data_IF_347741186652
#
_entry.id   IF_347741186652
#
_cell.length_a   1.000
_cell.length_b   1.000
_cell.length_c   1.000
_cell.angle_alpha   90.00
_cell.angle_beta   90.00
_cell.angle_gamma   90.00
#
_symmetry.space_group_name_H-M   'P 1'
#
loop_
_entity.id
_entity.type
_entity.pdbx_description
1 polymer ?
#
# COMPACT_ATOMS: atom_id res chain seq x y z
N UNK A 1 -2.94 0.84 -21.15
CA UNK A 1 -2.16 0.43 -21.19
C UNK A 1 -2.15 -1.30 -20.68
N UNK A 2 -2.00 -1.39 -18.92
CA UNK A 2 -2.07 -3.10 -18.27
C UNK A 2 -3.35 -3.13 -19.00
N UNK A 3 -4.43 -2.56 -18.52
CA UNK A 3 -5.96 -3.33 -18.79
C UNK A 3 -5.94 -3.97 -20.62
N UNK A 4 -5.83 -2.52 -21.29
CA UNK A 4 -5.53 -2.94 -22.55
C UNK A 4 -5.03 -4.43 -23.07
N UNK A 5 -4.01 -4.51 -22.93
CA UNK A 5 -2.76 -5.58 -22.54
C UNK A 5 -3.54 -7.10 -22.43
N UNK A 6 -4.06 -7.07 -20.84
CA UNK A 6 -5.07 -8.13 -20.19
C UNK A 6 -6.08 -8.62 -21.56
N UNK A 7 -7.14 -7.42 -22.23
CA UNK A 7 -7.93 -7.52 -23.23
C UNK A 7 -7.61 -8.14 -24.19
N UNK A 8 -6.40 -7.60 -24.75
CA UNK A 8 -5.49 -8.73 -26.25
C UNK A 8 -5.40 -9.82 -26.00
N UNK A 9 -5.18 -9.88 -24.67
CA UNK A 9 -4.51 -11.69 -24.02
C UNK A 9 -5.74 -12.57 -23.74
N UNK A 10 -6.92 -11.79 -23.86
CA UNK A 10 -8.17 -13.17 -23.88
C UNK A 10 -9.01 -12.85 -22.69
N UNK A 11 -8.75 -11.37 -21.76
CA UNK A 11 -9.51 -10.81 -20.34
C UNK A 11 -10.75 -10.45 -20.95
N UNK A 12 -11.92 -10.50 -20.64
CA UNK A 12 -12.93 -9.89 -20.81
C UNK A 12 -13.37 -8.96 -19.71
N UNK A 13 -13.31 -7.74 -20.24
CA UNK A 13 -13.45 -6.47 -20.02
C UNK A 13 -14.52 -5.77 -19.18
N UNK A 14 -15.41 -6.34 -18.26
CA UNK A 14 -17.37 -5.34 -18.26
C UNK A 14 -16.89 -4.02 -17.29
N UNK A 15 -17.30 -3.12 -17.93
CA UNK A 15 -17.59 -2.15 -17.10
C UNK A 15 -19.08 -1.97 -15.83
N UNK A 16 -18.56 -2.20 -14.79
CA UNK A 16 -19.44 -1.88 -13.76
C UNK A 16 -18.56 -1.85 -12.64
N UNK A 17 -19.58 -1.76 -11.26
CA UNK A 17 -19.34 -1.86 -10.00
C UNK A 17 -19.57 -2.83 -9.44
N UNK A 18 -18.88 -4.09 -8.79
CA UNK A 18 -19.05 -4.84 -7.89
C UNK A 18 -19.64 -4.02 -6.60
N UNK A 19 -20.93 -4.83 -6.14
CA UNK A 19 -21.87 -4.01 -4.64
C UNK A 19 -21.71 -5.17 -4.03
N UNK A 20 -21.61 -6.48 -4.21
CA UNK A 20 -21.93 -7.38 -3.02
C UNK A 20 -21.07 -8.89 -3.33
N UNK A 21 -20.60 -9.08 -2.58
CA UNK A 21 -20.18 -10.72 -2.88
C UNK A 21 -21.40 -11.90 -3.26
N UNK A 22 -21.24 -12.34 -4.09
CA UNK A 22 -22.29 -14.13 -4.14
C UNK A 22 -21.50 -15.17 -3.28
N UNK A 23 -21.76 -15.57 -2.15
CA UNK A 23 -21.52 -16.58 -0.95
C UNK A 23 -22.49 -17.88 -1.38
N UNK A 24 -21.48 -18.86 -1.02
CA UNK A 24 -22.06 -20.21 -1.07
C UNK A 24 -22.99 -20.25 0.43
N UNK A 25 -23.68 -21.35 0.51
CA UNK A 25 -24.36 -22.03 1.87
C UNK A 25 -23.10 -22.21 2.53
N UNK A 26 -22.03 -22.82 2.35
CA UNK A 26 -20.58 -23.00 2.99
C UNK A 26 -19.40 -21.59 3.27
N UNK A 27 -19.93 -20.91 3.13
CA UNK A 27 -19.41 -19.39 2.74
C UNK A 27 -18.37 -19.06 2.10
N UNK A 28 -18.26 -20.47 0.83
CA UNK A 28 -17.41 -20.07 0.24
C UNK A 28 -17.98 -18.60 -0.97
N UNK A 29 -16.87 -18.23 -1.75
CA UNK A 29 -16.92 -17.20 -2.47
C UNK A 29 -17.31 -17.93 -3.94
N UNK A 30 -18.39 -17.25 -5.06
CA UNK A 30 -19.01 -17.70 -5.88
C UNK A 30 -19.14 -16.43 -7.03
N UNK A 31 -18.62 -15.46 -6.34
CA UNK A 31 -18.49 -14.47 -7.42
C UNK A 31 -19.32 -13.14 -6.64
N UNK A 32 -19.59 -12.36 -7.66
CA UNK A 32 -20.18 -10.41 -7.45
C UNK A 32 -21.42 -10.33 -7.95
N UNK A 33 -22.15 -9.59 -7.76
CA UNK A 33 -23.05 -8.66 -7.76
C UNK A 33 -22.25 -7.70 -8.86
N UNK A 34 -23.11 -7.32 -9.67
CA UNK A 34 -22.48 -5.89 -10.42
C UNK A 34 -23.55 -5.15 -10.44
N UNK A 35 -23.10 -3.93 -10.23
CA UNK A 35 -24.25 -2.57 -10.94
C UNK A 35 -23.54 -2.66 -11.98
N UNK A 36 -24.33 -1.90 -13.00
CA UNK A 36 -24.33 -1.85 -14.97
C UNK A 36 -24.10 -0.43 -14.44
N UNK A 37 -23.68 0.96 -15.82
CA UNK A 37 -23.62 2.52 -15.68
C UNK A 37 -25.25 2.22 -15.99
N UNK A 38 -26.01 1.94 -16.58
CA UNK A 38 -27.46 2.06 -16.77
C UNK A 38 -28.38 1.82 -15.23
N UNK A 39 -27.81 1.44 -14.59
CA UNK A 39 -28.09 0.96 -12.85
C UNK A 39 -29.02 -0.50 -12.70
N UNK A 40 -28.68 -1.61 -13.99
CA UNK A 40 -29.27 -2.82 -13.84
C UNK A 40 -28.08 -3.45 -13.08
N UNK A 41 -28.80 -4.66 -11.98
CA UNK A 41 -27.78 -4.91 -11.57
C UNK A 41 -27.65 -7.25 -12.24
N UNK A 42 -26.82 -7.45 -11.92
CA UNK A 42 -26.25 -8.66 -12.27
C UNK A 42 -25.43 -9.64 -11.72
N UNK A 43 -25.30 -10.75 -11.55
CA UNK A 43 -24.64 -11.69 -11.02
C UNK A 43 -23.95 -12.60 -12.07
N UNK A 44 -22.78 -12.29 -11.51
CA UNK A 44 -21.75 -12.94 -12.52
C UNK A 44 -20.79 -13.96 -11.19
N UNK A 45 -21.45 -14.92 -12.00
CA UNK A 45 -20.74 -16.46 -11.01
C UNK A 45 -19.19 -16.71 -11.61
N UNK A 46 -18.41 -16.96 -10.49
CA UNK A 46 -17.05 -17.37 -10.79
C UNK A 46 -16.05 -18.41 -9.99
N UNK A 47 -15.50 -19.10 -10.34
CA UNK A 47 -15.19 -20.55 -9.61
C UNK A 47 -14.01 -19.89 -8.64
N UNK A 48 -13.21 -18.62 -8.80
CA UNK A 48 -12.25 -17.69 -7.80
C UNK A 48 -12.74 -16.58 -8.79
N UNK A 49 -12.93 -15.79 -7.18
CA UNK A 49 -13.03 -14.38 -7.31
C UNK A 49 -11.36 -13.83 -6.91
N UNK A 50 -10.81 -12.45 -7.63
CA UNK A 50 -9.94 -11.79 -7.26
C UNK A 50 -9.78 -10.64 -6.56
N UNK A 51 -9.91 -10.27 -5.71
CA UNK A 51 -10.25 -8.80 -4.93
C UNK A 51 -8.93 -8.20 -5.55
N UNK A 52 -9.34 -6.61 -6.65
CA UNK A 52 -7.83 -6.26 -6.60
C UNK A 52 -8.76 -5.00 -6.83
N UNK A 53 -9.57 -4.37 -5.82
CA UNK A 53 -10.04 -3.07 -5.50
C UNK A 53 -8.98 -1.91 -5.15
N UNK A 54 -8.10 -2.81 -4.79
CA UNK A 54 -6.65 -1.45 -4.46
C UNK A 54 -7.29 -1.18 -2.85
N UNK A 55 -6.94 0.13 -2.73
CA UNK A 55 -7.73 0.69 -1.23
C UNK A 55 -9.42 0.69 -0.90
N UNK A 56 -9.98 0.55 -1.97
CA UNK A 56 -11.36 0.62 -1.71
C UNK A 56 -11.22 -1.07 -0.44
N UNK A 57 -10.97 -2.28 -0.67
CA UNK A 57 -10.64 -3.53 0.20
C UNK A 57 -12.48 -3.74 0.03
N UNK A 58 -12.39 -4.03 -1.13
CA UNK A 58 -13.98 -4.39 -1.19
C UNK A 58 -14.63 -5.67 -0.35
N UNK A 59 -13.72 -7.21 -0.42
CA UNK A 59 -13.81 -8.06 0.29
C UNK A 59 -13.68 -7.97 1.50
N UNK A 60 -12.94 -7.20 2.05
CA UNK A 60 -12.67 -6.79 3.23
C UNK A 60 -14.33 -5.82 4.11
N UNK A 61 -14.68 -4.62 3.84
CA UNK A 61 -15.70 -3.82 3.44
C UNK A 61 -16.88 -4.60 3.56
N UNK A 62 -17.08 -5.70 3.15
CA UNK A 62 -17.89 -7.00 2.68
C UNK A 62 -17.90 -7.89 3.75
N UNK A 63 -16.98 -7.86 4.86
CA UNK A 63 -16.87 -8.69 5.66
C UNK A 63 -16.47 -10.71 5.16
N UNK A 64 -15.66 -10.94 4.15
CA UNK A 64 -15.73 -12.33 3.58
C UNK A 64 -14.32 -12.35 4.16
N UNK A 65 -13.15 -10.98 4.34
CA UNK A 65 -12.38 -11.32 4.91
C UNK A 65 -12.78 -11.08 6.61
N UNK A 66 -11.36 -11.87 7.35
CA UNK A 66 -11.30 -11.35 8.40
C UNK A 66 -10.99 -9.59 8.73
N UNK A 67 -10.75 -8.97 9.53
CA UNK A 67 -11.28 -7.67 10.05
C UNK A 67 -9.76 -6.87 9.86
N UNK A 68 -10.01 -5.57 9.11
CA UNK A 68 -9.23 -5.09 8.90
C UNK A 68 -8.58 -4.38 10.24
N UNK A 69 -6.83 -4.10 10.32
CA UNK A 69 -5.96 -3.95 11.38
C UNK A 69 -5.64 -2.58 10.11
N UNK A 70 -5.53 -1.40 11.14
CA UNK A 70 -4.92 0.05 10.65
C UNK A 70 -3.34 -0.21 11.21
N UNK A 71 -2.84 0.16 10.99
CA UNK A 71 -0.84 0.24 11.42
C UNK A 71 -0.80 1.34 12.03
N UNK A 72 0.51 1.55 12.84
CA UNK A 72 1.15 2.60 13.59
C UNK A 72 0.97 3.76 12.60
N UNK A 73 1.14 3.88 11.47
CA UNK A 73 1.16 5.47 10.33
C UNK A 73 -0.68 5.83 10.39
N UNK A 74 -1.31 5.26 11.16
CA UNK A 74 -2.77 5.31 11.28
C UNK A 74 -3.20 6.56 10.97
N UNK A 75 -2.53 7.72 10.88
CA UNK A 75 -3.23 9.16 10.71
C UNK A 75 -2.25 10.25 9.50
N UNK A 76 -1.57 9.80 8.40
CA UNK A 76 -0.71 9.97 7.10
C UNK A 76 -1.74 10.75 6.55
N UNK A 77 -1.46 11.96 5.63
CA UNK A 77 -2.18 12.05 4.68
C UNK A 77 -1.80 12.80 3.75
N UNK A 78 -1.65 12.35 2.36
CA UNK A 78 -0.85 12.36 0.97
C UNK A 78 -1.46 13.44 0.39
N UNK A 79 -0.75 14.64 0.39
CA UNK A 79 -1.17 16.20 -0.80
C UNK A 79 -0.37 15.99 -1.65
N UNK A 80 -0.75 15.75 -3.31
CA UNK A 80 -0.37 15.62 -4.14
C UNK A 80 -0.52 16.61 -5.49
N UNK A 81 0.32 16.57 -6.09
CA UNK A 81 -0.29 17.15 -7.62
C UNK A 81 1.16 17.14 -8.59
N UNK A 82 0.50 17.55 -10.14
CA UNK A 82 1.71 18.02 -10.98
C UNK A 82 2.20 18.89 -11.15
N UNK A 83 3.71 19.64 -11.76
CA UNK A 83 4.34 20.86 -11.73
C UNK A 83 5.11 20.94 -13.01
N UNK A 84 5.18 22.06 -13.32
CA UNK A 84 6.39 22.25 -14.67
C UNK A 84 7.38 23.12 -13.56
N UNK A 85 8.33 23.70 -14.42
CA UNK A 85 9.14 24.75 -13.88
C UNK A 85 9.93 24.01 -13.04
N UNK A 86 9.58 22.94 -12.41
CA UNK A 86 10.88 22.27 -11.10
C UNK A 86 12.44 21.81 -11.60
N UNK A 87 13.08 22.17 -11.48
CA UNK A 87 14.83 21.94 -11.28
C UNK A 87 14.89 20.75 -10.91
N UNK A 88 15.46 19.94 -12.13
CA UNK A 88 15.84 18.44 -11.82
C UNK A 88 17.36 18.44 -12.10
N UNK A 89 17.68 17.25 -11.51
CA UNK A 89 19.63 16.73 -12.07
C UNK A 89 19.72 16.99 -13.61
N UNK A 90 21.50 17.08 -13.92
CA UNK A 90 22.10 17.57 -14.87
C UNK A 90 21.91 15.97 -15.51
N UNK A 91 22.79 15.17 -14.87
CA UNK A 91 23.29 13.64 -15.46
C UNK A 91 22.01 12.92 -15.88
N UNK A 92 22.49 12.02 -16.54
CA UNK A 92 21.91 10.26 -17.28
C UNK A 92 22.13 9.66 -15.95
N UNK A 93 22.85 9.32 -15.50
CA UNK A 93 22.74 8.28 -14.44
C UNK A 93 23.43 8.89 -13.00
N UNK A 94 23.31 8.15 -12.00
CA UNK A 94 23.82 8.23 -10.59
C UNK A 94 23.18 9.11 -9.81
N UNK A 95 23.97 9.54 -8.79
CA UNK A 95 22.80 10.67 -7.72
C UNK A 95 22.31 12.43 -8.11
N UNK A 96 23.08 12.26 -9.10
CA UNK A 96 22.68 13.87 -9.73
C UNK A 96 22.00 13.33 -11.09
N UNK A 97 21.30 11.99 -11.27
CA UNK A 97 20.54 11.80 -12.56
C UNK A 97 18.91 12.59 -12.23
N UNK A 98 19.05 12.88 -13.54
CA UNK A 98 17.63 14.12 -13.99
C UNK A 98 16.01 13.28 -13.99
N UNK A 99 15.88 11.50 -13.65
CA UNK A 99 15.41 10.69 -13.71
C UNK A 99 15.14 9.92 -12.50
N UNK A 100 15.69 10.58 -11.59
CA UNK A 100 15.56 10.07 -10.17
C UNK A 100 14.32 9.93 -9.77
N UNK A 101 14.07 9.08 -9.03
CA UNK A 101 13.01 9.45 -7.57
C UNK A 101 13.80 10.11 -6.59
N UNK A 102 13.11 11.27 -6.15
CA UNK A 102 13.99 12.02 -5.25
C UNK A 102 13.07 11.75 -3.79
N UNK A 103 13.57 11.33 -2.54
CA UNK A 103 12.34 11.43 -1.22
C UNK A 103 13.08 12.30 -0.52
N UNK A 104 12.70 13.11 0.59
CA UNK A 104 13.10 14.49 1.04
C UNK A 104 12.33 13.99 2.37
N UNK A 105 12.60 14.28 3.82
CA UNK A 105 12.17 13.62 4.83
C UNK A 105 12.68 15.41 5.94
N UNK A 106 11.81 15.49 6.47
CA UNK A 106 12.23 16.61 7.94
C UNK A 106 12.06 15.99 9.02
N UNK A 107 11.53 15.46 9.58
CA UNK A 107 10.54 14.22 11.18
C UNK A 107 10.42 13.31 10.42
N UNK A 108 10.10 12.21 11.62
CA UNK A 108 9.23 11.36 11.25
C UNK A 108 7.68 11.67 10.95
N UNK A 109 7.06 10.96 9.81
CA UNK A 109 6.04 11.52 8.72
C UNK A 109 5.97 12.84 8.52
N UNK A 110 6.79 13.27 8.30
CA UNK A 110 6.92 14.25 7.29
C UNK A 110 7.69 14.16 6.27
N UNK A 111 7.23 14.03 5.06
CA UNK A 111 8.14 13.52 3.93
C UNK A 111 7.33 14.50 2.75
N UNK A 112 7.82 13.87 1.55
CA UNK A 112 7.92 14.30 0.04
C UNK A 112 8.46 13.90 -0.77
N UNK A 113 7.73 13.61 -1.90
CA UNK A 113 8.42 12.96 -3.11
C UNK A 113 8.47 13.74 -4.54
N UNK A 114 9.97 13.92 -4.72
CA UNK A 114 9.69 14.70 -6.48
C UNK A 114 10.28 13.24 -7.70
N UNK A 115 9.02 13.01 -8.65
CA UNK A 115 8.94 12.14 -9.21
C UNK A 115 8.91 12.44 -10.93
N UNK A 116 9.84 12.74 -11.36
CA UNK A 116 9.89 12.83 -12.96
C UNK A 116 9.08 12.44 -13.36
N UNK A 117 7.85 12.35 -14.49
CA UNK A 117 6.61 11.87 -15.18
C UNK A 117 7.02 11.74 -17.09
N UNK A 118 7.50 13.22 -17.27
CA UNK A 118 7.84 13.60 -18.70
C UNK A 118 8.64 14.83 -18.59
N UNK A 119 8.96 15.11 -20.27
CA UNK A 119 10.09 15.94 -19.63
C UNK A 119 9.89 17.25 -19.36
N UNK A 120 8.98 17.59 -19.02
CA UNK A 120 8.67 18.91 -18.23
C UNK A 120 7.89 18.68 -16.62
N UNK A 121 6.86 17.90 -16.79
CA UNK A 121 6.43 17.51 -15.37
C UNK A 121 6.77 16.90 -14.77
N UNK A 122 6.78 17.23 -13.08
CA UNK A 122 7.12 16.40 -12.01
C UNK A 122 5.94 16.20 -10.91
N UNK A 123 5.72 15.05 -10.62
CA UNK A 123 5.16 14.68 -9.65
C UNK A 123 5.72 15.38 -8.26
N UNK A 124 4.68 16.09 -7.64
CA UNK A 124 5.05 16.45 -6.42
C UNK A 124 4.44 16.16 -4.97
N UNK A 125 4.75 15.55 -4.03
CA UNK A 125 4.09 14.74 -3.27
C UNK A 125 4.49 15.50 -1.61
N UNK A 126 3.20 16.01 -0.85
CA UNK A 126 3.64 16.32 0.62
C UNK A 126 2.87 15.35 1.53
N UNK A 127 3.56 14.59 2.58
CA UNK A 127 2.67 13.47 3.30
C UNK A 127 3.41 13.81 4.53
N UNK A 128 2.15 13.75 5.78
CA UNK A 128 2.14 14.94 6.88
C UNK A 128 1.19 13.95 7.46
N UNK A 129 1.41 14.26 8.76
CA UNK A 129 0.06 13.35 9.79
C UNK A 129 -0.81 14.25 9.62
N UNK A 130 -2.29 13.73 9.38
CA UNK A 130 -3.80 14.31 8.98
C UNK A 130 -3.97 15.42 10.18
N UNK A 131 -3.78 16.01 11.33
CA UNK A 131 -3.84 16.40 12.24
C UNK A 131 -2.68 17.74 12.02
N UNK A 132 -1.70 17.37 11.46
CA UNK A 132 -0.88 19.00 10.66
C UNK A 132 -1.65 19.54 10.11
N UNK A 133 -2.27 18.87 9.05
CA UNK A 133 -3.07 20.05 7.63
C UNK A 133 -4.39 19.91 8.33
N UNK A 134 -5.23 19.14 9.33
CA UNK A 134 -6.37 19.53 9.81
C UNK A 134 -6.23 21.52 10.99
N UNK A 135 -5.32 21.29 11.71
CA UNK A 135 -5.04 22.29 12.71
C UNK A 135 -4.65 23.44 11.94
N UNK A 136 -3.57 23.32 10.73
CA UNK A 136 -3.67 24.38 9.33
C UNK A 136 -5.14 25.22 9.53
N UNK A 137 -6.03 24.71 9.28
CA UNK A 137 -7.20 25.44 8.59
C UNK A 137 -7.16 26.01 7.20
N UNK A 138 -5.72 25.33 6.30
CA UNK A 138 -6.17 25.88 5.00
C UNK A 138 -6.81 25.04 4.34
N UNK A 139 -7.00 25.42 2.82
CA UNK A 139 -7.33 24.66 1.64
C UNK A 139 -6.09 23.50 1.78
N UNK A 140 -6.10 22.50 0.86
CA UNK A 140 -5.49 21.33 0.19
C UNK A 140 -4.03 22.15 -0.36
N UNK A 141 -4.71 23.12 -1.29
CA UNK A 141 -3.52 24.06 -2.44
C UNK A 141 -2.81 24.85 -1.44
N UNK A 142 -3.52 25.40 -0.67
CA UNK A 142 -2.83 26.59 0.57
C UNK A 142 -2.05 25.79 0.86
N UNK A 143 -2.50 24.85 1.55
CA UNK A 143 -1.52 24.21 2.81
C UNK A 143 -0.44 23.54 2.17
N UNK A 144 -0.56 22.62 0.91
CA UNK A 144 0.69 22.13 0.01
C UNK A 144 1.49 23.64 -0.34
N UNK A 145 1.29 24.42 -1.07
CA UNK A 145 1.93 25.53 -1.08
C UNK A 145 2.84 26.02 -0.64
N UNK A 146 2.21 26.54 0.79
CA UNK A 146 3.36 27.05 1.89
C UNK A 146 4.09 25.65 3.00
N UNK A 147 3.90 24.60 3.08
CA UNK A 147 4.07 23.62 3.74
C UNK A 147 5.40 22.81 3.21
N UNK A 148 5.23 22.72 1.26
CA UNK A 148 5.99 21.46 0.62
C UNK A 148 7.54 21.87 0.87
N UNK A 149 7.81 23.82 0.27
CA UNK A 149 9.26 24.08 0.46
C UNK A 149 9.69 23.80 1.77
N UNK A 150 9.02 23.78 3.16
CA UNK A 150 9.61 23.33 4.49
C UNK A 150 10.05 22.40 4.69
N UNK A 151 9.83 21.27 3.96
CA UNK A 151 10.52 19.80 3.96
C UNK A 151 11.68 19.38 4.10
N UNK A 152 12.23 20.40 3.22
CA UNK A 152 13.69 20.29 2.88
C UNK A 152 13.98 21.14 1.63
N UNK A 153 15.29 21.93 2.36
CA UNK A 153 16.01 23.21 1.66
C UNK A 153 16.35 22.86 0.11
N UNK A 154 16.84 21.60 -0.19
CA UNK A 154 16.90 21.22 -1.72
C UNK A 154 15.81 20.88 -2.46
N UNK A 155 15.09 20.43 -1.92
CA UNK A 155 13.40 20.66 -2.61
C UNK A 155 12.66 21.90 -2.73
N UNK A 156 13.38 22.81 -1.78
CA UNK A 156 12.81 24.37 -1.99
C UNK A 156 13.27 25.07 -3.34
N UNK A 157 15.19 24.85 -3.42
CA UNK A 157 15.40 24.75 -4.36
C UNK A 157 15.01 24.83 -5.64
N UNK A 158 14.52 23.05 -5.80
CA UNK A 158 13.78 22.95 -6.84
C UNK A 158 12.79 23.34 -7.26
N UNK A 159 12.17 23.62 -6.44
CA UNK A 159 10.54 24.54 -6.86
C UNK A 159 10.24 25.49 -6.86
N UNK A 160 11.06 26.83 -6.79
CA UNK A 160 11.13 28.04 -6.89
C UNK A 160 10.49 28.50 -7.82
N UNK A 161 10.10 28.16 -8.99
CA UNK A 161 9.31 28.58 -10.01
C UNK A 161 8.96 27.64 -10.44
N UNK A 162 8.30 26.71 -9.52
CA UNK A 162 6.96 25.63 -9.82
C UNK A 162 5.65 26.62 -10.26
N UNK A 163 4.65 25.13 -11.40
CA UNK A 163 3.69 25.72 -11.55
C UNK A 163 3.11 24.86 -11.31
N UNK A 164 1.86 24.57 -10.73
CA UNK A 164 0.45 23.66 -10.75
C UNK A 164 0.12 23.34 -12.03
N UNK A 165 0.13 22.30 -12.68
CA UNK A 165 -0.66 22.28 -13.87
C UNK A 165 -1.76 21.39 -13.49
N UNK A 166 -2.56 21.06 -12.44
CA UNK A 166 -3.34 20.31 -11.73
C UNK A 166 -3.62 20.97 -10.40
N UNK A 167 -4.76 20.26 -9.48
CA UNK A 167 -5.31 20.65 -8.78
C UNK A 167 -4.42 19.76 -7.37
N UNK A 168 -4.85 20.30 -6.67
CA UNK A 168 -3.96 19.20 -5.24
C UNK A 168 -5.16 18.44 -5.00
N UNK A 169 -4.36 17.39 -5.17
CA UNK A 169 -5.72 16.07 -4.96
C UNK A 169 -5.07 15.49 -3.65
N UNK A 170 -5.92 14.72 -2.57
CA UNK A 170 -5.65 14.59 -1.04
C UNK A 170 -6.04 12.80 -1.05
N UNK A 171 -5.28 12.24 -0.82
CA UNK A 171 -5.54 10.82 -0.34
C UNK A 171 -5.37 10.50 1.19
N UNK A 172 -6.00 9.68 1.69
CA UNK A 172 -5.79 8.49 3.19
C UNK A 172 -3.92 8.72 2.68
N UNK A 173 -3.39 7.95 3.55
CA UNK A 173 -1.87 7.14 3.31
C UNK A 173 -1.78 6.31 4.72
N UNK A 174 -2.68 5.63 4.91
CA UNK A 174 -2.82 4.86 6.39
C UNK A 174 -2.41 3.41 5.96
N UNK A 175 -1.12 3.34 6.70
CA UNK A 175 -0.97 1.29 6.30
C UNK A 175 -2.31 0.80 7.02
N UNK A 176 -2.72 -0.41 6.29
CA UNK A 176 -3.38 -1.64 7.41
C UNK A 176 -3.21 -2.80 6.76
N UNK A 177 -3.49 -3.75 7.18
CA UNK A 177 -3.51 -5.46 6.60
C UNK A 177 -5.04 -5.89 7.10
N UNK A 178 -5.25 -6.56 6.14
CA UNK A 178 -6.60 -7.10 5.97
C UNK A 178 -6.32 -8.67 6.49
N UNK A 179 -7.00 -9.34 7.32
CA UNK A 179 -6.67 -10.96 8.35
C UNK A 179 -7.53 -11.76 7.65
N UNK A 180 -6.97 -12.80 6.93
CA UNK A 180 -7.51 -13.80 6.37
C UNK A 180 -7.95 -13.12 4.56
N UNK A 181 -6.80 -13.04 3.36
CA UNK A 181 -7.10 -12.08 2.36
C UNK A 181 -7.51 -13.28 1.28
N UNK A 182 -6.81 -14.78 1.71
CA UNK A 182 -7.40 -15.63 1.02
C UNK A 182 -8.04 -16.51 1.63
N UNK A 183 -9.22 -17.65 1.08
CA UNK A 183 -10.15 -18.19 1.41
C UNK A 183 -10.91 -18.67 -0.06
N UNK A 184 -11.51 -19.82 0.61
CA UNK A 184 -12.56 -21.03 -0.87
C UNK A 184 -13.19 -19.81 -1.71
N UNK A 185 -12.37 -19.94 -2.68
CA UNK A 185 -13.22 -19.11 -3.69
C UNK A 185 -12.45 -17.68 -4.03
N UNK A 186 -11.43 -17.05 -3.24
CA UNK A 186 -10.83 -15.64 -3.79
C UNK A 186 -9.79 -15.89 -3.26
N UNK A 187 -9.39 -14.79 -3.90
CA UNK A 187 -7.55 -14.53 -3.13
C UNK A 187 -7.85 -12.55 -3.36
N UNK A 188 -7.63 -11.76 -2.14
CA UNK A 188 -7.43 -10.39 -2.48
C UNK A 188 -5.91 -10.42 -2.97
N UNK A 189 -5.41 -9.06 -3.88
CA UNK A 189 -4.36 -8.67 -3.94
C UNK A 189 -3.78 -7.41 -3.92
N UNK A 190 -2.58 -7.40 -3.82
CA UNK A 190 -1.98 -6.07 -3.39
C UNK A 190 -2.73 -5.20 -2.45
N UNK A 191 -3.15 -3.80 -2.45
CA UNK A 191 -3.85 -2.87 -1.85
C UNK A 191 -5.22 -3.38 -1.22
N UNK A 192 -5.33 -4.38 -2.18
CA UNK A 192 -7.12 -5.18 -1.64
C UNK A 192 -6.77 -5.56 -0.52
N UNK A 193 -5.38 -6.35 0.22
CA UNK A 193 -5.33 -7.02 1.65
C UNK A 193 -4.36 -5.96 2.58
N UNK A 194 -3.09 -5.24 1.43
CA UNK A 194 -2.47 -4.44 2.59
C UNK A 194 -1.90 -3.27 1.67
N UNK A 195 -2.03 -2.39 2.55
CA UNK A 195 -1.01 -1.37 2.09
C UNK A 195 0.11 -0.34 3.29
N UNK A 196 1.07 -0.43 2.85
CA UNK A 196 2.59 0.23 3.43
C UNK A 196 2.49 1.16 2.87
N UNK A 197 3.22 2.05 3.31
CA UNK A 197 3.84 3.88 3.36
C UNK A 197 4.38 3.69 1.90
N UNK A 198 4.35 4.12 1.33
CA UNK A 198 4.76 4.42 -0.18
C UNK A 198 6.50 5.12 -0.43
N UNK A 199 6.32 5.46 0.82
CA UNK A 199 7.85 6.13 0.79
C UNK A 199 9.10 5.49 0.06
N UNK A 200 8.96 3.57 0.18
CA UNK A 200 10.02 3.27 -1.02
C UNK A 200 9.45 2.64 -2.30
N UNK A 201 8.23 3.44 -2.49
CA UNK A 201 7.65 2.87 -3.99
C UNK A 201 7.50 1.76 -4.08
N UNK A 202 6.90 0.97 -3.50
CA UNK A 202 6.80 -0.54 -3.49
C UNK A 202 5.29 -1.25 -3.97
N UNK A 203 4.31 -0.45 -4.09
CA UNK A 203 3.16 -0.82 -3.66
C UNK A 203 2.44 -1.62 -5.55
N UNK A 204 3.07 -0.71 -6.27
CA UNK A 204 2.76 -1.55 -7.80
C UNK A 204 3.62 -3.00 -8.12
N UNK A 205 4.48 -2.66 -7.64
CA UNK A 205 6.05 -3.79 -7.58
C UNK A 205 4.82 -5.19 -6.95
N UNK A 206 4.92 -4.54 -5.90
CA UNK A 206 3.99 -5.88 -4.51
C UNK A 206 2.92 -5.97 -5.42
N UNK A 207 2.06 -5.35 -5.65
CA UNK A 207 0.55 -6.18 -6.69
C UNK A 207 0.99 -6.76 -7.83
N UNK A 208 1.38 -6.74 -8.41
CA UNK A 208 2.06 -7.27 -9.82
C UNK A 208 2.47 -8.64 -9.31
N UNK A 209 3.66 -8.71 -8.29
CA UNK A 209 4.42 -10.09 -7.96
C UNK A 209 3.29 -10.47 -7.20
N UNK A 210 2.82 -10.33 -6.75
CA UNK A 210 1.57 -10.71 -5.81
C UNK A 210 0.46 -11.84 -7.11
N UNK A 211 0.16 -10.63 -8.06
CA UNK A 211 -0.99 -11.25 -9.08
C UNK A 211 0.08 -12.46 -9.24
N UNK A 212 1.25 -11.97 -9.78
CA UNK A 212 2.02 -13.21 -10.37
C UNK A 212 2.19 -14.73 -9.79
N UNK A 213 1.93 -14.50 -8.31
CA UNK A 213 2.63 -15.77 -7.70
C UNK A 213 1.28 -15.95 -7.41
N UNK A 214 -0.07 -15.41 -7.54
CA UNK A 214 -1.53 -16.29 -7.25
C UNK A 214 -1.78 -17.04 -8.40
N UNK A 215 -1.28 -16.42 -9.68
CA UNK A 215 -1.38 -17.73 -10.67
C UNK A 215 -1.13 -19.59 -10.40
N UNK A 216 -0.16 -19.83 -10.40
CA UNK A 216 -0.31 -21.20 -10.00
C UNK A 216 -1.10 -21.93 -8.92
N UNK A 217 -1.42 -21.13 -8.07
CA UNK A 217 -2.49 -21.71 -7.42
C UNK A 217 -3.91 -21.67 -7.69
N UNK A 218 -4.13 -20.50 -8.41
CA UNK A 218 -5.28 -20.78 -8.97
C UNK A 218 -5.60 -21.02 -9.91
N UNK A 219 -4.78 -21.73 -10.66
CA UNK A 219 -4.44 -23.16 -11.51
C UNK A 219 -4.71 -24.40 -11.00
N UNK A 220 -4.25 -24.98 -10.47
CA UNK A 220 -3.98 -25.56 -9.42
C UNK A 220 -5.37 -25.87 -8.92
N UNK A 221 -6.46 -24.93 -8.13
CA UNK A 221 -7.24 -25.32 -7.44
C UNK A 221 -8.55 -25.41 -8.68
N UNK A 222 -8.49 -25.05 -9.83
CA UNK A 222 -9.03 -24.81 -10.91
C UNK A 222 -9.15 -26.10 -11.87
N UNK A 223 -7.79 -27.01 -11.29
CA UNK A 223 -7.56 -28.32 -11.37
C UNK A 223 -7.72 -28.78 -10.51
N UNK A 224 -8.74 -28.42 -9.33
CA UNK A 224 -9.35 -29.75 -8.78
C UNK A 224 -8.50 -29.60 -6.96
N UNK A 225 -7.33 -29.13 -6.96
CA UNK A 225 -6.25 -29.21 -5.99
C UNK A 225 -6.97 -28.34 -4.68
N UNK A 226 -7.27 -28.92 -4.00
CA UNK A 226 -7.76 -28.10 -2.53
C UNK A 226 -9.19 -27.65 -2.41
N UNK A 227 -9.54 -28.62 -3.00
CA UNK A 227 -11.32 -27.48 -3.38
C UNK A 227 -12.37 -28.18 -1.85
N UNK A 228 -11.80 -29.20 -1.13
CA UNK A 228 -12.29 -29.79 0.09
C UNK A 228 -11.77 -28.68 1.06
N UNK A 229 -10.15 -27.62 1.44
CA UNK A 229 -9.66 -27.10 1.90
C UNK A 229 -10.70 -25.80 1.89
N UNK A 230 -10.70 -25.15 3.78
CA UNK A 230 -11.10 -24.36 4.10
C UNK A 230 -10.12 -23.01 3.50
N UNK A 231 -9.05 -22.98 3.74
CA UNK A 231 -8.65 -22.31 2.89
C UNK A 231 -7.34 -22.83 1.61
N UNK A 232 -7.94 -22.91 0.20
CA UNK A 232 -7.06 -23.51 -0.69
C UNK A 232 -5.97 -22.74 -1.08
N UNK A 233 -5.67 -21.49 -0.47
CA UNK A 233 -4.53 -20.38 -1.33
C UNK A 233 -3.66 -20.06 0.16
N UNK A 234 -3.92 -20.97 1.59
CA UNK A 234 -3.60 -20.70 2.40
C UNK A 234 -1.46 -20.50 2.49
N UNK A 235 -0.96 -21.41 1.05
CA UNK A 235 0.35 -21.31 1.15
C UNK A 235 0.55 -20.20 0.25
N UNK A 236 -0.10 -19.85 -0.57
CA UNK A 236 -0.15 -18.21 -1.48
C UNK A 236 -0.08 -17.05 -0.18
N UNK A 237 -0.89 -17.14 0.56
CA UNK A 237 -1.53 -16.38 1.51
C UNK A 237 0.02 -16.12 2.81
N UNK A 238 0.23 -16.80 3.03
CA UNK A 238 1.80 -17.18 3.82
C UNK A 238 2.65 -16.57 3.04
N UNK A 239 2.81 -16.86 1.99
CA UNK A 239 4.04 -16.37 1.53
C UNK A 239 3.93 -14.91 0.79
N UNK A 240 2.77 -14.26 0.43
CA UNK A 240 2.97 -13.03 0.24
C UNK A 240 2.99 -11.90 1.72
N UNK A 241 2.20 -12.50 2.74
CA UNK A 241 3.02 -11.93 4.20
C UNK A 241 3.99 -11.92 4.31
N UNK A 242 4.82 -13.67 4.40
CA UNK A 242 6.64 -13.07 4.39
C UNK A 242 7.03 -11.99 3.56
N UNK A 243 6.51 -11.89 2.49
CA UNK A 243 7.23 -11.05 1.59
C UNK A 243 6.97 -9.65 2.24
N UNK A 244 5.63 -9.10 2.13
CA UNK A 244 5.09 -7.92 2.55
C UNK A 244 6.00 -7.71 4.29
N UNK A 245 5.82 -8.80 5.10
CA UNK A 245 6.70 -8.23 6.02
C UNK A 245 8.21 -7.23 6.42
N UNK A 246 8.55 -8.30 5.58
CA UNK A 246 10.08 -7.40 4.69
C UNK A 246 10.07 -6.01 4.56
N UNK A 247 8.94 -5.64 3.80
CA UNK A 247 8.56 -4.54 3.23
C UNK A 247 8.49 -3.74 4.76
N UNK A 248 8.07 -4.28 5.42
CA UNK A 248 7.09 -3.28 6.77
C UNK A 248 8.92 -3.05 7.91
N UNK A 249 9.50 -4.26 7.80
CA UNK A 249 10.37 -4.46 8.82
C UNK A 249 11.31 -3.12 7.96
N UNK A 250 11.61 -3.09 6.49
CA UNK A 250 12.10 -1.80 6.44
C UNK A 250 12.20 -0.74 6.26
N UNK A 251 10.39 -0.47 6.22
CA UNK A 251 9.80 1.33 6.32
C UNK A 251 9.78 1.68 7.97
N UNK A 252 9.93 0.42 9.06
CA UNK A 252 9.58 0.78 10.32
C UNK A 252 11.07 1.02 10.85
N UNK A 253 12.26 0.60 10.10
CA UNK A 253 13.91 0.94 10.32
C UNK A 253 14.03 2.28 10.10
N UNK A 254 13.43 2.53 8.94
CA UNK A 254 13.30 4.14 8.79
C UNK A 254 12.86 5.31 9.39
N UNK A 255 11.77 4.80 9.84
CA UNK A 255 10.74 5.70 10.99
C UNK A 255 11.61 5.55 12.23
N UNK A 256 11.89 4.62 12.55
CA UNK A 256 12.46 4.25 14.10
C UNK A 256 13.61 5.11 14.15
N UNK A 257 14.56 4.28 13.27
CA UNK A 257 16.61 4.48 13.39
C UNK A 257 16.86 5.22 11.83
N UNK A 258 16.19 6.41 11.62
CA UNK A 258 16.95 6.52 10.39
C UNK A 258 18.29 6.24 10.06
N UNK A 259 19.39 7.17 11.10
CA UNK A 259 20.77 6.79 10.54
C UNK A 259 21.09 4.99 10.61
N UNK A 260 20.55 4.34 11.54
CA UNK A 260 21.08 2.85 11.55
C UNK A 260 20.57 2.61 10.19
N UNK A 261 19.09 2.81 9.59
CA UNK A 261 18.67 2.77 8.44
C UNK A 261 20.01 3.04 7.19
N UNK A 262 20.26 4.23 7.48
CA UNK A 262 21.46 5.00 6.72
C UNK A 262 22.34 4.18 6.09
N UNK A 263 22.95 3.56 7.40
CA UNK A 263 24.17 3.14 7.87
C UNK A 263 24.21 1.44 6.80
N UNK A 264 23.01 1.10 6.95
CA UNK A 264 22.35 -0.27 6.10
C UNK A 264 22.49 -0.13 4.48
N UNK A 265 21.99 0.79 4.32
CA UNK A 265 21.71 0.92 2.49
C UNK A 265 23.15 1.44 2.14
N UNK A 266 23.90 2.16 2.71
CA UNK A 266 24.97 2.71 2.32
C UNK A 266 26.32 2.03 2.46
N UNK A 267 26.38 1.00 3.20
CA UNK A 267 27.91 0.71 4.01
C UNK A 267 27.62 -0.82 4.25
N UNK A 268 26.60 -1.16 4.85
CA UNK A 268 26.82 -2.63 5.71
C UNK A 268 26.24 -3.67 4.88
N UNK A 269 25.30 -3.05 4.43
CA UNK A 269 24.23 -4.41 3.40
C UNK A 269 23.94 -3.86 2.01
N UNK A 270 24.48 -2.90 1.69
CA UNK A 270 24.37 -2.27 0.18
C UNK A 270 23.71 -3.09 -0.80
N UNK A 271 24.30 -4.21 -1.31
CA UNK A 271 23.93 -5.19 -2.44
C UNK A 271 22.72 -5.66 -1.86
N UNK A 272 22.71 -6.35 -0.52
CA UNK A 272 20.98 -6.94 -0.26
C UNK A 272 20.10 -5.73 -0.35
N UNK A 273 20.52 -4.13 0.33
CA UNK A 273 19.05 -3.20 0.31
C UNK A 273 18.81 -3.22 -1.14
N UNK A 274 19.94 -3.09 -2.27
CA UNK A 274 19.69 -2.71 -3.83
C UNK A 274 18.75 -3.82 -4.34
N UNK A 275 18.56 -4.83 -3.61
CA UNK A 275 17.77 -6.39 -3.89
C UNK A 275 16.36 -5.61 -3.60
N UNK A 276 16.57 -5.54 -2.50
CA UNK A 276 15.05 -5.02 -1.72
C UNK A 276 15.01 -3.75 -2.05
N UNK A 277 15.15 -2.91 -2.48
CA UNK A 277 14.83 -2.08 -3.06
C UNK A 277 14.22 -1.99 -4.48
N UNK A 278 14.83 -3.05 -5.35
CA UNK A 278 14.30 -3.69 -6.55
C UNK A 278 13.10 -4.50 -6.26
N UNK A 279 12.54 -4.52 -5.55
CA UNK A 279 11.20 -5.45 -5.31
C UNK A 279 11.34 -6.84 -4.81
N UNK A 280 12.78 -7.23 -4.33
CA UNK A 280 13.01 -8.75 -4.37
C UNK A 280 13.08 -8.62 -2.54
N UNK A 281 11.65 -9.25 -2.27
CA UNK A 281 11.16 -9.02 -0.68
C UNK A 281 10.67 -10.04 -0.74
N UNK A 282 10.04 -11.50 -1.60
CA UNK A 282 9.84 -12.64 -1.22
C UNK A 282 10.26 -13.70 -1.00
N UNK A 283 10.07 -15.00 -0.43
CA UNK A 283 10.86 -15.90 0.27
C UNK A 283 11.66 -16.79 -0.70
N UNK A 284 10.97 -16.33 -2.18
CA UNK A 284 11.48 -17.27 -3.62
C UNK A 284 13.03 -16.64 -3.78
N UNK A 285 13.21 -14.96 -3.40
CA UNK A 285 13.90 -14.08 -3.84
C UNK A 285 15.27 -13.73 -2.70
N UNK A 286 15.47 -14.75 -1.86
CA UNK A 286 16.41 -14.89 -0.84
C UNK A 286 15.88 -14.14 0.02
N UNK A 287 14.84 -14.14 0.68
CA UNK A 287 14.68 -13.00 1.91
C UNK A 287 14.09 -13.76 2.78
N UNK A 288 13.80 -13.52 4.03
CA UNK A 288 14.84 -12.28 4.59
C UNK A 288 16.28 -12.54 4.86
N UNK A 289 16.77 -11.38 3.79
CA UNK A 289 18.05 -11.38 4.19
C UNK A 289 19.15 -10.70 5.29
N UNK A 290 20.17 -11.33 5.73
CA UNK A 290 21.02 -10.80 6.50
C UNK A 290 20.62 -9.14 7.04
N UNK A 291 20.11 -8.15 5.78
CA UNK A 291 19.97 -6.49 6.46
C UNK A 291 18.83 -6.71 6.97
N UNK A 292 17.84 -7.65 6.26
CA UNK A 292 16.25 -7.58 6.98
C UNK A 292 16.40 -8.47 8.85
N UNK A 293 17.22 -9.21 8.68
CA UNK A 293 17.31 -9.97 9.93
C UNK A 293 17.93 -8.74 11.25
N UNK A 294 18.86 -8.37 10.18
CA UNK A 294 19.44 -7.27 11.22
C UNK A 294 18.32 -6.03 11.71
N UNK A 295 17.69 -5.96 10.64
CA UNK A 295 16.53 -4.69 11.52
C UNK A 295 15.71 -5.09 11.76
N UNK A 296 14.99 -6.61 11.74
CA UNK A 296 14.15 -7.32 12.82
C UNK A 296 15.02 -7.04 14.28
N UNK A 297 15.89 -7.67 14.19
CA UNK A 297 16.91 -7.61 15.39
C UNK A 297 17.39 -5.79 16.22
N UNK A 298 16.96 -4.98 15.49
CA UNK A 298 17.02 -3.60 15.96
C UNK A 298 15.86 -2.84 16.09
N UNK A 299 14.62 -3.81 15.42
CA UNK A 299 13.21 -3.23 15.95
C UNK A 299 12.77 -3.98 17.06
N UNK A 300 13.57 -5.39 17.58
CA UNK A 300 13.24 -5.84 18.46
C UNK A 300 11.96 -6.79 18.11
N UNK A 301 12.37 -7.23 17.03
CA UNK A 301 10.75 -8.22 16.29
C UNK A 301 11.29 -9.60 16.22
N UNK A 302 10.26 -10.12 16.47
CA UNK A 302 10.47 -12.06 16.03
C UNK A 302 9.15 -12.24 15.21
N UNK A 303 9.00 -12.26 14.22
CA UNK A 303 8.21 -12.83 13.50
C UNK A 303 8.17 -14.17 13.17
N UNK A 304 7.00 -15.20 13.52
CA UNK A 304 6.43 -16.24 13.70
C UNK A 304 5.27 -16.66 13.12
N UNK A 305 4.94 -17.78 12.24
CA UNK A 305 4.29 -18.39 10.99
C UNK A 305 3.83 -19.35 11.27
N UNK A 306 3.60 -20.01 12.63
CA UNK A 306 3.70 -21.44 13.30
C UNK A 306 2.37 -22.01 13.16
N UNK A 307 1.27 -20.65 13.77
CA UNK A 307 -0.17 -20.65 13.43
C UNK A 307 -1.06 -19.83 12.45
N UNK A 308 -2.21 -20.44 11.97
CA UNK A 308 -2.93 -19.47 11.51
C UNK A 308 -3.47 -18.25 11.69
N UNK A 309 -2.90 -17.72 12.89
CA UNK A 309 -3.00 -16.99 13.56
C UNK A 309 -2.02 -15.57 13.92
N UNK A 310 -0.85 -16.72 13.47
CA UNK A 310 0.19 -15.71 13.83
C UNK A 310 0.90 -14.65 12.48
N UNK A 311 -0.33 -13.86 12.77
CA UNK A 311 0.35 -12.66 11.78
C UNK A 311 1.21 -11.87 12.29
N UNK A 312 2.12 -10.78 11.50
CA UNK A 312 2.76 -10.05 11.70
C UNK A 312 1.69 -8.40 12.11
N UNK A 313 1.29 -8.45 13.02
CA UNK A 313 0.64 -7.16 13.54
C UNK A 313 1.41 -6.17 13.62
N UNK A 314 1.22 -5.01 12.80
CA UNK A 314 2.24 -3.93 12.54
C UNK A 314 2.09 -3.10 13.82
N UNK A 315 3.94 -3.54 14.06
CA UNK A 315 4.22 -2.87 15.61
C UNK A 315 3.19 -1.22 15.37
N UNK A 316 2.51 -1.31 17.42
CA UNK A 316 1.70 -0.57 17.25
C UNK A 316 0.28 -0.12 16.67
N UNK A 317 -0.28 -1.76 15.75
CA UNK A 317 -1.68 -1.92 15.59
C UNK A 317 -2.50 -1.74 17.07
N UNK A 318 -3.62 -0.90 17.14
CA UNK A 318 -4.09 -0.81 18.36
C UNK A 318 -4.35 -2.14 19.24
N UNK A 319 -4.65 -3.19 18.48
CA UNK A 319 -5.47 -4.33 18.67
C UNK A 319 -3.78 -5.42 19.40
N UNK A 320 -3.25 -5.45 20.42
CA UNK A 320 -3.03 -6.36 21.76
C UNK A 320 -4.19 -6.09 22.60
N UNK A 321 -4.82 -6.79 22.63
CA UNK A 321 -5.70 -6.91 24.01
C UNK A 321 -4.82 -7.12 25.65
N UNK A 322 -3.71 -7.49 25.37
CA UNK A 322 -2.84 -7.71 26.58
C UNK A 322 -2.27 -5.90 26.92
N UNK A 323 -2.61 -5.03 26.01
CA UNK A 323 -2.00 -3.33 25.92
C UNK A 323 -2.79 -2.58 26.25
N UNK A 324 -4.22 -3.09 26.27
CA UNK A 324 -5.65 -1.94 26.08
C UNK A 324 -5.73 -1.48 27.04
N UNK A 325 -5.25 -1.80 27.98
CA UNK A 325 -5.71 -0.96 29.75
C UNK A 325 -4.82 0.62 29.44
N UNK A 326 -5.41 1.86 28.82
CA UNK A 326 -5.22 2.66 28.85
C UNK A 326 -5.52 3.50 27.53
N UNK A 327 -6.71 4.10 27.53
CA UNK A 327 -6.93 5.61 26.51
C UNK A 327 -8.78 5.68 25.89
N UNK A 328 -9.58 6.02 26.65
CA UNK A 328 -10.71 6.83 26.37
C UNK A 328 -11.81 5.56 25.48
N UNK A 329 -12.93 5.52 26.08
CA UNK A 329 -14.32 4.83 25.41
C UNK A 329 -14.60 6.16 24.77
N UNK A 330 -14.29 7.44 24.73
CA UNK A 330 -14.84 8.33 23.95
C UNK A 330 -14.59 9.23 23.49
N UNK A 331 -13.90 9.23 22.47
CA UNK A 331 -13.37 9.75 21.11
C UNK A 331 -14.44 10.31 20.57
N UNK A 332 -14.33 11.94 20.13
CA UNK A 332 -15.68 12.32 19.18
C UNK A 332 -14.98 12.55 17.83
N UNK A 333 -13.95 11.48 17.51
CA UNK A 333 -13.68 11.60 15.88
C UNK A 333 -14.65 10.22 15.57
N UNK A 334 -15.31 10.96 14.34
CA UNK A 334 -16.47 10.59 13.67
C UNK A 334 -15.39 9.68 12.49
N UNK A 335 -15.42 8.23 12.11
CA UNK A 335 -14.99 7.72 11.45
C UNK A 335 -14.38 7.58 10.18
N UNK A 336 -13.66 7.33 9.31
CA UNK A 336 -13.44 8.02 7.88
C UNK A 336 -13.89 7.65 6.81
N UNK A 337 -15.36 6.79 7.20
CA UNK A 337 -16.12 6.99 6.11
C UNK A 337 -17.04 7.91 5.53
N UNK A 338 -17.16 9.26 7.27
CA UNK A 338 -18.25 10.20 6.03
C UNK A 338 -17.05 10.98 5.40
N UNK A 339 -15.74 10.85 6.14
CA UNK A 339 -15.11 11.53 4.88
C UNK A 339 -15.37 11.46 2.71
N UNK A 340 -15.56 10.16 2.58
CA UNK A 340 -15.40 10.04 1.19
C UNK A 340 -16.55 10.03 0.28
N UNK A 341 -17.69 10.61 1.44
CA UNK A 341 -19.33 10.75 1.24
C UNK A 341 -19.62 12.53 0.85
N UNK A 342 -18.62 13.22 1.30
CA UNK A 342 -18.66 14.91 1.44
C UNK A 342 -18.51 15.19 -0.41
N UNK A 343 -19.82 15.28 -0.97
CA UNK A 343 -19.89 15.80 -2.54
C UNK A 343 -19.76 17.15 -1.88
N UNK A 344 -19.45 18.06 -3.05
CA UNK A 344 -19.49 19.65 -3.22
C UNK A 344 -20.98 19.79 -4.71
N UNK A 345 -21.49 21.07 -4.07
CA UNK A 345 -22.78 21.77 -3.64
C UNK A 345 -23.90 20.94 -3.85
#
# INVERSE_FOLDING_TARGET
MMLDEAAKRGANVIRGKAVKPLLGEDGSMRGVTMRRPDGSHEDIEAEVTLDCSGLATFLANQRVTGPKYVGNYDKQIALFSHATGAVRGSASSGEDAKDNTIIFYLKKFHWAWFIPIDDEVVSLGLVVPTATFQESRQTPEEFFRSTLPGINAALARKISDMRLVEKVHVIPNYSYQVRRFCGKGFICVGDAHRFIDPIFSFGISATLREAEFAVPHVLAYLGGKGRNLANPFAEHMLFCEKGTDNLEDMVDLFWEQPFAFATFVHHRYREQMIDAFAGRVYPSEHQPSPAILAFRKMLKRTREYEHEDDYSIPVGSRFHPERAAIWEPNSPISTTEEWSVARPP
#
